data_IF_211973147433
#
_entry.id   IF_211973147433
#
_cell.length_a   1.000
_cell.length_b   1.000
_cell.length_c   1.000
_cell.angle_alpha   90.00
_cell.angle_beta   90.00
_cell.angle_gamma   90.00
#
_symmetry.space_group_name_H-M   'P 1'
#
loop_
_entity.id
_entity.type
_entity.pdbx_description
1 polymer ?
#
# COMPACT_ATOMS: atom_id res chain seq x y z
N UNK A 1 21.51 -0.12 4.83
CA UNK A 1 20.05 -0.07 5.01
C UNK A 1 19.19 0.91 5.52
N UNK A 2 17.69 1.02 4.78
CA UNK A 2 17.15 2.38 4.56
C UNK A 2 16.76 3.18 5.72
N UNK A 3 16.69 3.90 6.37
CA UNK A 3 16.48 4.84 7.51
C UNK A 3 15.08 5.69 7.42
N UNK A 4 13.95 5.50 8.05
CA UNK A 4 13.08 5.74 7.72
C UNK A 4 12.71 7.02 8.84
N UNK A 5 12.73 8.32 7.70
CA UNK A 5 12.91 9.90 8.30
C UNK A 5 11.44 10.57 8.53
N UNK A 6 10.24 10.37 8.17
CA UNK A 6 9.69 10.45 8.48
C UNK A 6 8.25 9.67 7.65
N UNK A 7 7.24 9.37 8.14
CA UNK A 7 5.91 8.74 7.39
C UNK A 7 4.45 9.92 7.75
N UNK A 8 3.98 9.97 6.52
CA UNK A 8 2.56 10.37 7.02
C UNK A 8 1.44 10.18 6.08
N UNK A 9 0.24 10.10 6.46
CA UNK A 9 -1.23 9.78 5.71
C UNK A 9 -1.70 10.98 5.46
N UNK A 10 -2.75 10.74 4.11
CA UNK A 10 -4.00 11.17 4.33
C UNK A 10 -5.16 9.90 3.85
N UNK A 11 -5.96 9.50 4.40
CA UNK A 11 -7.12 9.02 4.18
C UNK A 11 -8.26 10.27 4.32
N UNK A 12 -9.68 10.28 3.11
CA UNK A 12 -10.50 10.96 3.26
C UNK A 12 -11.63 10.83 4.28
N UNK A 13 -12.29 10.93 4.81
CA UNK A 13 -13.62 11.22 5.74
C UNK A 13 -14.41 9.40 5.63
N UNK A 14 -14.69 8.52 6.52
CA UNK A 14 -15.29 7.76 5.92
C UNK A 14 -16.42 7.75 5.44
N UNK A 15 -17.29 6.47 4.94
CA UNK A 15 -18.31 7.10 4.50
C UNK A 15 -19.25 4.77 4.85
N UNK A 16 -20.74 4.98 5.64
CA UNK A 16 -20.80 3.45 5.13
C UNK A 16 -20.70 3.13 3.70
N UNK A 17 -19.87 2.06 3.71
CA UNK A 17 -19.95 1.52 2.49
C UNK A 17 -20.79 0.01 2.43
N UNK A 18 -21.94 -0.54 1.70
CA UNK A 18 -22.61 -1.34 1.41
C UNK A 18 -22.63 -1.64 -0.18
N UNK A 19 -21.85 -1.35 -1.15
CA UNK A 19 -22.19 -2.22 -2.49
C UNK A 19 -20.58 -2.92 -2.83
N UNK A 20 -20.57 -3.13 -3.89
CA UNK A 20 -19.25 -4.29 -4.19
C UNK A 20 -17.90 -3.15 -5.42
N UNK A 21 -18.41 -2.25 -5.71
CA UNK A 21 -17.82 -1.50 -7.10
C UNK A 21 -18.12 -0.12 -5.94
N UNK A 22 -17.05 0.55 -7.09
CA UNK A 22 -16.70 1.95 -6.96
C UNK A 22 -17.76 2.70 -7.68
N UNK A 23 -18.30 3.87 -7.54
CA UNK A 23 -19.46 4.66 -7.52
C UNK A 23 -19.53 5.63 -8.60
N UNK A 24 -18.29 6.19 -8.32
CA UNK A 24 -17.95 7.20 -9.37
C UNK A 24 -17.32 6.84 -10.44
N UNK A 25 -17.17 7.52 -11.51
CA UNK A 25 -17.00 7.31 -13.35
C UNK A 25 -16.23 8.35 -13.53
N UNK A 26 -15.25 7.92 -13.89
CA UNK A 26 -13.81 8.76 -14.34
C UNK A 26 -14.40 9.41 -16.18
N UNK A 27 -14.54 10.75 -15.84
CA UNK A 27 -14.80 11.72 -17.10
C UNK A 27 -13.70 11.74 -18.01
N UNK A 28 -12.79 11.36 -18.15
CA UNK A 28 -11.28 11.33 -18.84
C UNK A 28 -10.85 10.19 -19.25
N UNK A 29 -11.56 9.07 -18.76
CA UNK A 29 -11.07 7.34 -19.14
C UNK A 29 -12.76 7.03 -19.76
N UNK A 30 -13.72 7.15 -20.37
CA UNK A 30 -14.34 6.65 -21.03
C UNK A 30 -13.70 5.63 -22.05
N UNK A 31 -12.54 5.71 -22.68
CA UNK A 31 -12.17 5.00 -23.21
C UNK A 31 -11.40 3.67 -22.64
N UNK A 32 -11.69 3.44 -21.32
CA UNK A 32 -11.61 2.30 -20.49
C UNK A 32 -13.13 1.63 -20.47
N UNK A 33 -13.95 2.43 -21.18
CA UNK A 33 -15.28 1.06 -21.74
C UNK A 33 -14.87 0.58 -22.91
N UNK A 34 -14.11 1.32 -23.51
CA UNK A 34 -13.84 0.63 -25.24
C UNK A 34 -13.67 -1.03 -24.53
N UNK A 35 -13.55 -1.56 -25.98
CA UNK A 35 -13.68 -3.42 -26.00
C UNK A 35 -12.04 -3.50 -25.60
N UNK A 36 -11.13 -2.40 -26.01
CA UNK A 36 -9.60 -2.88 -26.19
C UNK A 36 -9.37 -2.80 -24.38
N UNK A 37 -9.84 -2.15 -24.09
CA UNK A 37 -9.71 -2.21 -22.22
C UNK A 37 -10.23 -2.99 -21.16
N UNK A 38 -10.91 -4.46 -22.20
CA UNK A 38 -11.48 -4.91 -21.15
C UNK A 38 -10.56 -5.78 -20.70
N UNK A 39 -9.21 -5.95 -21.30
CA UNK A 39 -8.36 -7.16 -19.91
C UNK A 39 -8.23 -6.32 -18.80
N UNK A 40 -8.20 -4.82 -18.86
CA UNK A 40 -7.88 -4.30 -17.32
C UNK A 40 -9.16 -4.32 -16.15
N UNK A 41 -10.05 -4.60 -17.06
CA UNK A 41 -11.87 -4.39 -15.70
C UNK A 41 -12.32 -5.89 -15.43
N UNK A 42 -12.18 -5.81 -14.02
CA UNK A 42 -12.93 -6.96 -13.91
C UNK A 42 -13.73 -7.88 -14.32
N UNK A 43 -14.61 -7.25 -14.96
CA UNK A 43 -15.56 -7.82 -15.38
C UNK A 43 -16.21 -6.98 -16.79
N UNK A 44 -15.60 -6.99 -17.53
CA UNK A 44 -15.64 -6.15 -18.56
C UNK A 44 -16.32 -4.46 -18.88
N UNK A 45 -17.94 -4.65 -18.97
CA UNK A 45 -18.08 -3.55 -19.04
C UNK A 45 -18.63 -3.42 -17.36
N UNK A 46 -18.06 -4.04 -16.08
CA UNK A 46 -18.36 -3.49 -15.09
C UNK A 46 -19.91 -3.87 -14.60
N UNK A 47 -20.39 -5.05 -14.99
CA UNK A 47 -21.56 -5.32 -14.80
C UNK A 47 -21.72 -6.23 -13.84
N UNK A 48 -21.79 -6.35 -12.51
CA UNK A 48 -22.50 -7.40 -12.19
C UNK A 48 -24.24 -7.81 -11.94
N UNK A 49 -24.30 -9.00 -11.15
CA UNK A 49 -25.68 -8.95 -11.06
C UNK A 49 -25.97 -9.36 -9.66
N UNK A 50 -27.64 -9.12 -9.44
CA UNK A 50 -28.03 -9.23 -7.72
C UNK A 50 -27.43 -10.50 -7.20
N UNK A 51 -27.09 -11.38 -7.57
CA UNK A 51 -26.60 -13.39 -7.23
C UNK A 51 -25.19 -12.97 -6.83
N UNK A 52 -24.65 -12.28 -7.87
CA UNK A 52 -22.94 -12.16 -7.20
C UNK A 52 -22.87 -10.85 -6.67
N UNK A 53 -23.76 -9.88 -6.65
CA UNK A 53 -23.40 -9.25 -5.77
C UNK A 53 -23.36 -9.38 -4.24
N UNK A 54 -24.86 -10.20 -3.69
CA UNK A 54 -24.94 -11.08 -2.39
C UNK A 54 -23.80 -11.35 -2.02
N UNK A 55 -23.03 -11.88 -3.26
CA UNK A 55 -21.90 -13.22 -3.05
C UNK A 55 -20.60 -12.63 -2.42
N UNK A 56 -20.20 -11.07 -2.97
CA UNK A 56 -19.20 -10.43 -2.70
C UNK A 56 -19.54 -9.07 -1.99
N UNK A 57 -20.47 -9.31 -1.52
CA UNK A 57 -20.54 -8.23 -0.50
C UNK A 57 -19.78 -8.80 0.81
N UNK A 58 -19.25 -7.43 1.32
CA UNK A 58 -18.57 -7.74 2.65
C UNK A 58 -19.62 -8.47 4.01
N UNK A 59 -19.23 -9.30 4.69
CA UNK A 59 -20.54 -9.75 5.86
C UNK A 59 -20.36 -8.41 6.76
N UNK A 60 -19.56 -8.29 7.52
CA UNK A 60 -19.25 -6.83 8.53
C UNK A 60 -19.52 -5.83 7.79
N UNK A 61 -20.42 -4.53 8.63
CA UNK A 61 -20.49 -3.23 8.00
C UNK A 61 -19.10 -2.95 7.92
N UNK A 62 -18.59 -2.01 6.90
CA UNK A 62 -17.32 -1.37 6.77
C UNK A 62 -17.24 0.27 6.62
N UNK A 63 -16.93 0.92 7.50
CA UNK A 63 -16.82 2.62 6.68
C UNK A 63 -15.65 2.41 6.06
N UNK A 64 -15.66 2.91 4.79
CA UNK A 64 -14.41 3.21 3.79
C UNK A 64 -14.54 4.39 3.89
N UNK A 65 -13.01 5.02 3.87
CA UNK A 65 -12.36 6.17 3.03
C UNK A 65 -12.74 6.27 1.96
N UNK A 66 -13.82 7.15 1.38
CA UNK A 66 -13.78 7.61 -0.21
C UNK A 66 -13.86 9.04 -0.46
N UNK A 67 -12.53 9.07 -1.33
CA UNK A 67 -12.14 10.08 -1.71
C UNK A 67 -13.80 11.26 -2.83
N UNK A 68 -13.72 12.53 -2.01
CA UNK A 68 -15.14 12.82 -3.22
C UNK A 68 -14.74 13.11 -4.35
N UNK A 69 -16.07 13.23 -5.39
CA UNK A 69 -16.06 12.75 -7.00
C UNK A 69 -15.20 13.86 -7.52
N UNK A 70 -14.65 14.96 -7.35
CA UNK A 70 -13.41 15.68 -7.63
C UNK A 70 -12.10 15.65 -7.20
N UNK A 71 -11.72 15.45 -6.10
CA UNK A 71 -10.59 14.90 -5.26
C UNK A 71 -9.83 13.77 -6.30
N UNK A 72 -9.07 14.01 -6.59
CA UNK A 72 -8.00 12.87 -7.61
C UNK A 72 -6.99 12.33 -6.58
N UNK A 73 -6.71 11.09 -6.80
CA UNK A 73 -5.25 10.60 -6.63
C UNK A 73 -3.90 11.35 -5.92
N UNK A 74 -3.87 12.34 -7.41
CA UNK A 74 -2.33 12.78 -7.33
C UNK A 74 -2.98 13.86 -6.32
N UNK A 75 -4.20 14.43 -6.26
CA UNK A 75 -4.94 15.78 -4.82
C UNK A 75 -4.12 14.44 -3.51
N UNK A 76 -4.85 13.65 -2.93
CA UNK A 76 -4.44 12.81 -1.65
C UNK A 76 -2.83 12.60 -1.40
N UNK A 77 -2.53 12.74 -2.84
CA UNK A 77 -0.63 12.41 -2.68
C UNK A 77 -0.52 13.50 -2.12
N UNK A 78 -0.57 14.92 -2.36
CA UNK A 78 -0.18 16.20 -2.29
C UNK A 78 -0.56 16.33 -1.07
N UNK A 79 -1.88 16.18 -0.27
CA UNK A 79 -2.45 16.44 1.01
C UNK A 79 -1.13 15.47 2.20
N UNK A 80 -1.32 13.77 1.74
CA UNK A 80 -0.06 13.36 2.72
C UNK A 80 1.18 14.21 2.91
N UNK A 81 1.74 14.16 1.30
CA UNK A 81 3.35 15.43 0.77
C UNK A 81 3.18 16.59 2.21
N UNK A 82 2.01 17.07 2.22
CA UNK A 82 1.89 18.27 3.59
C UNK A 82 2.21 17.92 4.93
N UNK A 83 1.18 16.79 4.89
CA UNK A 83 2.03 16.17 5.82
C UNK A 83 2.58 15.65 6.13
N UNK A 84 3.54 15.54 6.01
CA UNK A 84 4.98 14.58 5.87
C UNK A 84 6.10 16.26 5.81
N UNK A 85 5.87 16.88 4.91
CA UNK A 85 6.49 18.05 5.09
C UNK A 85 6.45 18.87 6.46
N UNK A 86 5.19 18.46 7.04
CA UNK A 86 4.94 19.27 8.36
C UNK A 86 6.10 18.75 9.83
N UNK A 87 6.34 17.50 9.37
CA UNK A 87 7.03 16.57 10.39
C UNK A 87 8.63 16.72 9.94
N UNK A 88 9.33 17.74 9.22
CA UNK A 88 10.39 17.51 8.68
C UNK A 88 11.01 19.25 8.37
N UNK A 89 12.49 19.21 8.73
CA UNK A 89 13.20 20.79 8.42
C UNK A 89 12.92 20.38 6.77
N UNK A 90 12.86 22.02 6.82
CA UNK A 90 12.91 22.27 5.37
C UNK A 90 13.98 21.97 4.18
N UNK A 91 15.02 22.06 5.83
CA UNK A 91 16.62 21.84 4.73
C UNK A 91 16.58 20.22 4.49
N UNK A 92 16.20 19.55 5.74
CA UNK A 92 16.42 18.02 4.96
C UNK A 92 15.46 17.88 4.01
N UNK A 93 14.48 18.60 3.69
CA UNK A 93 13.10 18.28 2.48
C UNK A 93 14.43 18.80 0.77
N UNK A 94 14.64 19.86 1.46
CA UNK A 94 15.42 20.46 0.04
C UNK A 94 16.80 19.59 -0.24
N UNK A 95 16.98 18.88 0.11
CA UNK A 95 17.98 17.37 -0.11
C UNK A 95 17.37 16.65 -0.77
N UNK A 96 16.06 16.36 -0.85
CA UNK A 96 15.35 14.64 -1.55
C UNK A 96 15.69 15.24 -3.00
N UNK A 97 16.32 14.34 -3.45
CA UNK A 97 17.07 13.73 -4.81
C UNK A 97 16.48 12.98 -5.78
N UNK A 98 14.94 12.54 -5.41
CA UNK A 98 13.93 11.20 -6.01
C UNK A 98 12.89 11.29 -5.50
N UNK A 99 11.56 11.82 -6.12
CA UNK A 99 10.65 11.37 -5.84
C UNK A 99 9.82 10.19 -6.39
N UNK A 100 9.29 9.05 -6.08
CA UNK A 100 9.09 7.71 -6.52
C UNK A 100 7.50 7.74 -6.05
N UNK A 101 6.54 7.61 -6.92
CA UNK A 101 5.49 7.66 -6.97
C UNK A 101 4.64 5.97 -7.05
N UNK A 102 3.99 5.29 -6.54
CA UNK A 102 3.21 3.93 -6.25
C UNK A 102 1.70 3.83 -6.79
N UNK A 103 1.28 3.33 -7.18
CA UNK A 103 -0.31 3.37 -7.42
C UNK A 103 -0.34 1.94 -8.89
N UNK A 104 -1.77 1.91 -7.74
CA UNK A 104 -2.59 0.95 -8.62
C UNK A 104 -3.52 1.34 -9.73
N UNK A 105 -4.50 2.02 -8.87
CA UNK A 105 -5.82 3.01 -9.61
C UNK A 105 -5.45 4.04 -10.75
N UNK A 106 -6.39 4.00 -11.77
CA UNK A 106 -6.63 4.41 -12.58
C UNK A 106 -7.04 5.60 -12.55
N UNK A 107 -6.69 6.92 -11.51
CA UNK A 107 -7.11 7.92 -11.31
C UNK A 107 -6.58 9.11 -12.11
N UNK A 108 -5.86 9.12 -11.92
CA UNK A 108 -5.50 10.54 -12.87
C UNK A 108 -4.81 10.68 -14.57
N UNK A 109 -5.13 11.69 -14.98
CA UNK A 109 -5.24 11.76 -16.73
C UNK A 109 -4.32 11.53 -17.11
N UNK A 110 -4.53 11.02 -18.25
CA UNK A 110 -3.20 10.50 -19.28
C UNK A 110 -1.73 11.53 -19.15
N UNK A 111 -2.06 12.93 -19.00
CA UNK A 111 -0.97 13.91 -19.44
C UNK A 111 -0.70 14.28 -17.43
N UNK A 112 -0.92 13.97 -16.88
CA UNK A 112 -0.84 14.22 -15.61
C UNK A 112 0.18 12.97 -14.90
N UNK A 113 1.33 14.01 -14.40
CA UNK A 113 2.40 13.35 -13.75
C UNK A 113 2.19 13.69 -12.30
N UNK A 114 1.93 12.74 -11.67
CA UNK A 114 1.70 12.62 -10.04
C UNK A 114 3.10 13.24 -9.36
N UNK A 115 4.31 12.49 -10.10
CA UNK A 115 5.64 12.47 -9.48
C UNK A 115 5.71 13.84 -9.23
N UNK A 116 5.76 14.24 -11.12
CA UNK A 116 6.16 15.84 -11.50
C UNK A 116 5.46 17.16 -10.41
N UNK A 117 4.07 16.72 -10.02
CA UNK A 117 3.07 17.77 -9.21
C UNK A 117 4.09 17.86 -8.30
N UNK A 118 3.90 16.47 -7.48
CA UNK A 118 4.57 16.82 -6.11
C UNK A 118 6.18 17.31 -6.64
N UNK A 119 6.76 17.15 -7.49
CA UNK A 119 8.14 18.30 -7.46
C UNK A 119 7.86 19.23 -7.30
N UNK A 120 6.62 19.97 -8.20
CA UNK A 120 6.82 21.54 -8.39
C UNK A 120 5.65 21.76 -6.96
N UNK A 121 5.11 20.89 -6.24
CA UNK A 121 4.55 21.27 -4.93
C UNK A 121 5.24 21.58 -4.08
N UNK A 122 6.36 21.04 -3.68
CA UNK A 122 7.77 21.31 -2.90
C UNK A 122 9.05 21.28 -3.18
N UNK A 123 8.37 22.45 -4.27
CA UNK A 123 9.79 23.36 -5.10
C UNK A 123 11.16 22.57 -5.55
N UNK A 124 11.29 21.26 -5.98
CA UNK A 124 12.36 20.58 -5.77
C UNK A 124 12.58 20.15 -7.23
N UNK A 125 13.12 21.48 -8.19
CA UNK A 125 13.49 21.30 -9.98
C UNK A 125 14.73 20.31 -9.97
N UNK A 126 15.13 20.16 -9.04
CA UNK A 126 16.58 19.15 -8.84
C UNK A 126 15.98 17.42 -8.51
N UNK A 127 15.00 16.95 -8.10
CA UNK A 127 14.93 15.96 -7.94
C UNK A 127 14.19 15.11 -8.82
N UNK A 128 14.63 14.17 -8.96
CA UNK A 128 13.98 13.12 -10.28
C UNK A 128 12.67 12.58 -10.13
N UNK A 129 11.64 13.15 -10.64
CA UNK A 129 10.15 12.13 -10.18
C UNK A 129 9.69 11.22 -10.96
N UNK A 130 9.63 10.49 -10.75
CA UNK A 130 9.33 9.25 -11.57
C UNK A 130 7.91 8.05 -10.77
N UNK A 131 7.45 7.29 -11.31
CA UNK A 131 6.40 6.22 -11.09
C UNK A 131 6.57 4.67 -11.27
N UNK A 132 6.57 3.77 -10.17
CA UNK A 132 6.05 2.66 -10.74
C UNK A 132 4.73 2.32 -10.31
N UNK A 133 3.97 1.54 -11.31
CA UNK A 133 2.87 1.49 -11.87
C UNK A 133 2.83 0.05 -12.22
N UNK A 134 1.51 -0.45 -12.35
CA UNK A 134 1.23 -1.63 -12.97
C UNK A 134 1.54 -2.87 -11.71
N UNK A 135 1.64 -2.85 -10.48
CA UNK A 135 2.21 -3.94 -9.76
C UNK A 135 0.69 -4.26 -8.60
N UNK A 136 -0.08 -3.59 -8.63
CA UNK A 136 -1.31 -3.76 -7.76
C UNK A 136 -0.74 -3.15 -6.72
N UNK A 137 -1.41 -3.69 -5.09
CA UNK A 137 -0.81 -3.75 -4.07
C UNK A 137 0.52 -3.48 -3.99
N UNK A 138 1.04 -4.35 -4.94
CA UNK A 138 2.54 -4.62 -4.26
C UNK A 138 3.69 -3.39 -4.91
N UNK A 139 3.10 -2.25 -5.11
CA UNK A 139 3.92 -1.12 -5.95
C UNK A 139 4.74 -0.66 -4.67
N UNK A 140 4.61 -0.19 -3.34
CA UNK A 140 5.73 0.34 -2.34
C UNK A 140 6.83 -1.22 -2.07
N UNK A 141 6.52 -2.49 -2.30
CA UNK A 141 7.63 -3.53 -2.51
C UNK A 141 8.28 -3.44 -3.17
N UNK A 142 7.61 -3.41 -4.53
CA UNK A 142 8.66 -3.32 -5.72
C UNK A 142 9.28 -2.38 -5.96
N UNK A 143 9.07 -1.03 -5.24
CA UNK A 143 9.96 0.51 -5.11
C UNK A 143 11.06 -0.06 -4.72
N UNK A 144 10.96 -0.94 -3.63
CA UNK A 144 12.49 -0.86 -2.55
C UNK A 144 13.54 -1.03 -2.99
N UNK A 145 13.69 -1.97 -3.47
CA UNK A 145 15.16 -2.46 -4.02
C UNK A 145 15.59 -2.15 -5.12
N UNK A 146 14.42 -0.86 -5.72
CA UNK A 146 15.55 0.33 -6.17
C UNK A 146 15.84 1.21 -5.44
N UNK A 147 14.80 1.61 -4.60
CA UNK A 147 15.50 2.56 -3.34
C UNK A 147 16.56 2.20 -2.65
N UNK A 148 16.51 1.47 -2.56
CA UNK A 148 17.84 0.87 -2.00
C UNK A 148 18.75 1.02 -2.73
N UNK A 149 19.08 1.13 -3.94
CA UNK A 149 19.90 1.20 -4.72
C UNK A 149 20.52 2.51 -5.30
N UNK A 150 19.13 2.97 -4.99
CA UNK A 150 19.00 4.83 -5.14
C UNK A 150 20.01 5.07 -4.15
N UNK A 151 19.35 5.24 -2.55
CA UNK A 151 19.79 4.83 -1.42
C UNK A 151 21.78 5.15 -1.52
N UNK A 152 21.79 3.60 -1.80
CA UNK A 152 23.53 3.99 -1.88
C UNK A 152 24.34 4.36 -2.59
N UNK A 153 23.98 4.95 -3.46
CA UNK A 153 24.09 5.90 -4.53
C UNK A 153 24.50 7.61 -3.72
N UNK A 154 23.68 7.85 -2.64
CA UNK A 154 23.84 8.67 -1.77
C UNK A 154 22.90 9.52 -2.16
N UNK A 155 21.26 8.78 -2.57
CA UNK A 155 19.87 9.34 -3.09
C UNK A 155 19.91 9.73 -1.90
N UNK A 156 18.47 10.93 -1.22
CA UNK A 156 17.31 10.62 -0.53
C UNK A 156 16.08 10.55 -1.13
N UNK A 157 15.14 9.97 -0.89
CA UNK A 157 14.66 9.26 -1.82
C UNK A 157 12.63 9.67 -1.05
N UNK A 158 11.93 10.74 -1.87
CA UNK A 158 10.41 10.75 -1.19
C UNK A 158 9.39 9.60 -1.69
N UNK A 159 9.11 8.39 -1.25
CA UNK A 159 8.13 7.49 -1.90
C UNK A 159 7.05 7.77 -1.46
N UNK A 160 6.04 8.40 -2.62
CA UNK A 160 4.43 8.57 -2.16
C UNK A 160 3.50 7.38 -3.04
N UNK A 161 3.21 7.04 -2.11
CA UNK A 161 1.56 5.94 -2.49
C UNK A 161 0.51 6.30 -2.69
N UNK A 162 -0.12 6.15 -3.99
CA UNK A 162 -1.58 6.70 -3.34
C UNK A 162 -2.38 6.56 -4.60
N UNK A 163 -3.83 5.71 -3.68
CA UNK A 163 -4.70 5.26 -4.88
C UNK A 163 -6.06 5.43 -4.37
N UNK A 164 -6.74 6.14 -5.40
CA UNK A 164 -8.62 6.24 -5.20
C UNK A 164 -9.39 5.19 -6.45
N UNK A 165 -9.96 4.61 -5.95
CA UNK A 165 -10.92 3.93 -6.74
C UNK A 165 -12.05 4.03 -7.61
N UNK A 166 -12.24 4.09 -9.00
CA UNK A 166 -13.21 4.27 -9.89
C UNK A 166 -13.76 3.46 -10.37
N UNK A 167 -15.52 3.53 -10.71
CA UNK A 167 -16.27 2.28 -10.94
C UNK A 167 -15.37 1.99 -13.01
N UNK A 168 -15.29 0.86 -13.46
CA UNK A 168 -15.98 -0.10 -12.54
C UNK A 168 -15.02 -1.21 -12.26
N UNK A 169 -14.41 -0.44 -10.76
CA UNK A 169 -12.87 -1.43 -10.07
C UNK A 169 -13.98 -1.57 -8.66
N UNK A 170 -13.86 -2.98 -8.16
CA UNK A 170 -14.13 -3.44 -6.95
C UNK A 170 -13.55 -3.34 -6.27
N UNK A 171 -14.67 -2.50 -5.09
CA UNK A 171 -13.96 -2.62 -3.83
C UNK A 171 -14.36 -3.20 -2.40
N UNK A 172 -15.07 -4.34 -2.70
CA UNK A 172 -15.30 -5.57 -1.93
C UNK A 172 -14.88 -6.80 -2.50
N UNK A 173 -14.13 -7.58 -2.30
CA UNK A 173 -14.50 -8.97 -2.62
C UNK A 173 -14.59 -9.85 -1.65
N UNK A 174 -15.73 -10.25 -1.05
CA UNK A 174 -16.12 -10.72 -0.01
C UNK A 174 -15.96 -10.47 1.39
N UNK A 175 -15.31 -11.05 2.29
CA UNK A 175 -14.30 -10.53 3.23
C UNK A 175 -13.51 -11.19 3.37
N UNK A 176 -12.49 -11.51 1.99
CA UNK A 176 -11.00 -11.37 1.92
C UNK A 176 -10.23 -9.79 1.87
N UNK A 177 -11.02 -9.13 1.23
CA UNK A 177 -10.29 -7.43 0.89
C UNK A 177 -11.74 -6.51 0.98
N UNK A 178 -11.48 -5.29 1.35
CA UNK A 178 -12.48 -4.19 1.12
C UNK A 178 -11.56 -2.88 0.84
N UNK A 179 -11.41 -2.46 -0.40
CA UNK A 179 -10.55 -1.35 -1.00
C UNK A 179 -11.03 0.50 -0.53
N UNK A 180 -10.13 0.73 0.21
CA UNK A 180 -10.32 2.21 0.50
C UNK A 180 -9.40 3.30 0.02
N UNK A 181 -9.74 4.88 -0.81
CA UNK A 181 -9.44 5.48 -1.44
C UNK A 181 -7.95 5.96 0.21
N UNK A 182 -6.98 6.62 -0.35
CA UNK A 182 -5.82 7.06 0.84
C UNK A 182 -4.60 7.38 -0.28
N UNK A 183 -3.83 7.80 0.62
CA UNK A 183 -2.20 8.44 0.21
C UNK A 183 -1.62 8.26 1.34
N UNK A 184 -0.09 8.01 1.46
CA UNK A 184 0.51 8.22 2.19
C UNK A 184 2.22 8.28 1.43
N UNK A 185 3.22 8.77 2.33
CA UNK A 185 4.63 9.58 1.91
C UNK A 185 5.47 9.11 2.85
N UNK A 186 6.87 8.21 2.41
CA UNK A 186 7.83 7.94 3.05
C UNK A 186 8.90 8.72 2.88
N UNK A 187 9.80 9.19 3.69
CA UNK A 187 11.32 9.98 3.49
C UNK A 187 12.15 8.79 3.88
N UNK A 188 13.00 8.39 2.47
CA UNK A 188 13.98 7.32 3.21
C UNK A 188 15.34 7.86 2.33
N UNK A 189 16.09 7.51 3.25
CA UNK A 189 18.06 7.77 3.43
C UNK A 189 19.03 6.69 3.62
N UNK A 190 19.99 6.78 3.14
CA UNK A 190 21.04 5.94 3.72
C UNK A 190 22.23 6.46 4.90
N UNK A 191 21.76 8.13 5.43
CA UNK A 191 22.83 8.90 6.26
C UNK A 191 22.60 8.15 7.89
N UNK A 192 23.85 8.01 8.93
CA UNK A 192 23.65 7.70 9.79
C UNK A 192 23.74 8.60 11.11
N UNK A 193 23.37 9.91 10.73
CA UNK A 193 23.29 11.25 11.58
C UNK A 193 22.17 11.08 12.24
N UNK A 194 22.52 10.85 13.98
CA UNK A 194 21.47 10.98 14.54
C UNK A 194 20.63 11.90 14.94
N UNK A 195 19.52 11.49 14.44
CA UNK A 195 18.25 12.16 14.53
C UNK A 195 16.75 11.82 15.18
N UNK A 196 16.08 12.75 15.55
CA UNK A 196 14.65 12.01 15.67
C UNK A 196 14.37 11.09 14.38
N UNK A 197 13.70 10.06 14.38
CA UNK A 197 12.95 9.17 13.03
C UNK A 197 12.10 7.79 13.58
N UNK A 198 11.85 7.49 12.63
CA UNK A 198 10.87 6.10 12.55
C UNK A 198 11.19 4.70 12.85
N UNK A 199 12.59 4.44 12.47
CA UNK A 199 13.26 3.42 12.78
C UNK A 199 14.09 3.05 10.98
N UNK A 200 13.52 2.38 10.50
CA UNK A 200 14.50 1.74 9.30
C UNK A 200 14.28 0.22 8.60
N UNK A 201 13.94 0.09 7.68
CA UNK A 201 13.21 -1.26 6.47
C UNK A 201 14.99 -1.82 6.88
N UNK A 202 14.54 -3.15 7.48
CA UNK A 202 15.55 -4.33 7.39
C UNK A 202 16.50 -5.01 6.45
N UNK A 203 14.87 -5.55 5.64
CA UNK A 203 14.71 -6.00 4.54
C UNK A 203 13.03 -6.02 3.90
N UNK A 204 13.56 -6.12 2.27
CA UNK A 204 12.46 -6.68 1.64
C UNK A 204 12.36 -7.46 0.62
N UNK A 205 11.60 -8.02 0.88
CA UNK A 205 10.94 -9.57 -0.62
C UNK A 205 10.02 -9.01 -1.76
N UNK A 206 10.16 -9.02 -2.86
CA UNK A 206 8.95 -9.44 -3.68
C UNK A 206 8.57 -10.65 -4.45
N UNK A 207 7.80 -11.41 -4.00
CA UNK A 207 7.52 -12.98 -5.23
C UNK A 207 6.62 -12.78 -5.83
N UNK A 208 7.18 -13.49 -7.44
CA UNK A 208 6.15 -13.20 -8.22
C UNK A 208 5.72 -14.63 -8.39
N UNK A 209 4.65 -14.85 -8.66
CA UNK A 209 3.90 -15.91 -8.69
C UNK A 209 3.70 -16.16 -9.82
N UNK A 210 2.68 -17.53 -9.98
CA UNK A 210 2.19 -17.96 -12.07
C UNK A 210 1.25 -16.37 -11.76
N UNK A 211 0.80 -16.13 -12.76
CA UNK A 211 -0.17 -15.00 -13.33
C UNK A 211 -1.45 -15.68 -13.00
N UNK A 212 -2.44 -14.76 -11.98
CA UNK A 212 -3.46 -15.56 -12.40
C UNK A 212 -4.43 -14.77 -13.55
N UNK A 213 -4.74 -15.43 -14.07
CA UNK A 213 -5.27 -15.07 -15.93
C UNK A 213 -6.48 -13.69 -15.69
N UNK A 214 -7.42 -14.42 -14.75
CA UNK A 214 -8.71 -13.79 -14.28
C UNK A 214 -8.68 -13.81 -12.70
N UNK A 215 -8.66 -12.99 -11.66
CA UNK A 215 -8.66 -13.28 -10.27
C UNK A 215 -9.78 -12.87 -10.21
N UNK A 216 -10.51 -12.10 -10.57
CA UNK A 216 -11.97 -11.52 -10.44
C UNK A 216 -13.13 -12.51 -11.16
N UNK A 217 -12.51 -13.50 -11.99
CA UNK A 217 -13.38 -14.99 -12.28
C UNK A 217 -13.38 -16.19 -11.41
N UNK A 218 -12.30 -15.81 -9.99
CA UNK A 218 -12.39 -16.73 -8.77
C UNK A 218 -13.58 -16.01 -7.66
N UNK A 219 -14.08 -16.89 -6.99
CA UNK A 219 -14.35 -17.19 -5.61
C UNK A 219 -13.81 -16.73 -4.75
N UNK A 220 -14.47 -15.40 -3.68
CA UNK A 220 -12.98 -15.10 -2.75
C UNK A 220 -12.42 -16.00 -1.87
N UNK A 221 -12.66 -17.10 -1.84
CA UNK A 221 -11.50 -18.26 -1.01
C UNK A 221 -10.81 -18.77 -2.00
N UNK A 222 -11.36 -19.41 -3.06
CA UNK A 222 -10.52 -19.65 -4.56
C UNK A 222 -9.34 -18.65 -4.22
N UNK A 223 -9.60 -17.64 -4.69
CA UNK A 223 -8.39 -16.71 -4.69
C UNK A 223 -7.33 -16.24 -3.48
N UNK A 224 -8.16 -16.03 -2.44
CA UNK A 224 -7.31 -16.49 -1.23
C UNK A 224 -5.88 -17.53 -1.33
N UNK A 225 -6.48 -18.78 -1.61
CA UNK A 225 -6.06 -20.19 -1.86
C UNK A 225 -4.95 -19.53 -2.81
N UNK A 226 -4.94 -19.04 -3.71
CA UNK A 226 -3.95 -18.49 -4.71
C UNK A 226 -3.18 -17.49 -3.87
N UNK A 227 -3.44 -16.83 -3.95
CA UNK A 227 -2.59 -15.95 -2.87
C UNK A 227 -2.03 -16.23 -1.77
N UNK A 228 -2.38 -17.25 -1.14
CA UNK A 228 -1.62 -17.30 0.05
C UNK A 228 -0.23 -17.91 0.32
N UNK A 229 0.05 -18.89 -0.86
CA UNK A 229 1.51 -19.28 -1.15
C UNK A 229 2.74 -18.13 -1.08
N UNK A 230 2.09 -17.04 -1.94
CA UNK A 230 2.74 -16.05 -2.49
C UNK A 230 2.85 -14.87 -1.25
N UNK A 231 2.08 -15.05 -0.09
CA UNK A 231 2.15 -14.40 0.50
C UNK A 231 3.23 -14.56 2.01
N UNK A 232 3.09 -16.24 2.20
CA UNK A 232 4.21 -16.90 2.68
C UNK A 232 5.17 -16.71 2.07
N UNK A 233 5.21 -16.54 0.66
CA UNK A 233 6.78 -16.86 0.18
C UNK A 233 7.51 -15.28 0.24
N UNK A 234 6.83 -14.64 0.31
CA UNK A 234 7.45 -12.87 0.13
C UNK A 234 7.64 -12.58 1.59
N UNK A 235 7.00 -13.12 2.61
CA UNK A 235 7.28 -13.01 3.93
C UNK A 235 8.15 -13.39 4.82
N UNK A 236 8.57 -14.92 4.65
CA UNK A 236 9.46 -15.78 4.52
C UNK A 236 10.78 -15.55 4.33
N UNK A 237 10.91 -15.12 2.79
CA UNK A 237 12.13 -14.15 2.18
C UNK A 237 12.34 -13.07 2.68
N UNK A 238 11.70 -12.41 3.12
CA UNK A 238 12.04 -10.71 4.26
C UNK A 238 12.61 -11.56 5.35
N UNK A 239 12.06 -12.24 6.19
CA UNK A 239 12.71 -12.55 7.44
C UNK A 239 13.62 -13.75 7.54
N UNK A 240 14.06 -14.11 6.15
CA UNK A 240 15.58 -14.50 6.09
C UNK A 240 16.59 -13.53 5.65
N UNK A 241 15.86 -12.46 4.96
CA UNK A 241 17.30 -11.52 4.39
C UNK A 241 17.25 -11.01 5.52
N UNK A 242 16.23 -10.24 6.48
CA UNK A 242 16.72 -9.70 7.87
C UNK A 242 17.88 -10.14 8.71
N UNK A 243 17.49 -11.87 8.34
CA UNK A 243 18.49 -12.30 9.62
C UNK A 243 18.01 -12.73 10.51
N UNK A 244 16.60 -13.09 10.27
CA UNK A 244 15.87 -13.18 11.91
C UNK A 244 14.86 -14.24 11.48
N UNK A 245 13.98 -14.79 12.46
CA UNK A 245 13.26 -15.86 12.64
C UNK A 245 11.61 -15.12 12.90
N UNK A 246 10.95 -16.52 12.93
CA UNK A 246 9.44 -15.59 12.77
C UNK A 246 9.32 -15.90 14.79
N UNK A 247 9.98 -15.78 15.79
CA UNK A 247 10.39 -15.71 16.79
C UNK A 247 10.69 -13.91 17.32
N UNK A 248 11.41 -13.28 16.33
CA UNK A 248 12.04 -12.43 16.38
C UNK A 248 11.12 -11.16 16.11
N UNK A 249 9.90 -11.02 15.23
CA UNK A 249 8.98 -10.67 14.57
C UNK A 249 8.11 -10.48 16.65
N UNK A 250 8.22 -9.02 16.38
CA UNK A 250 6.90 -8.51 17.69
C UNK A 250 5.64 -8.33 16.70
N UNK A 251 5.18 -7.86 16.04
CA UNK A 251 3.89 -7.58 15.16
C UNK A 251 3.84 -7.82 14.01
N UNK A 252 2.89 -8.52 13.57
CA UNK A 252 2.33 -8.86 12.04
C UNK A 252 1.64 -7.46 11.53
N UNK A 253 1.64 -7.13 10.56
CA UNK A 253 1.16 -6.00 9.66
C UNK A 253 0.24 -6.72 8.67
N UNK A 254 -1.17 -6.48 8.74
CA UNK A 254 -1.69 -7.21 7.45
C UNK A 254 -2.01 -6.87 6.37
N UNK A 255 -2.34 -5.47 6.02
CA UNK A 255 -2.29 -4.61 4.81
C UNK A 255 -3.79 -4.17 4.85
N UNK A 256 -5.01 -4.75 5.46
CA UNK A 256 -5.95 -4.75 5.51
C UNK A 256 -7.09 -5.78 4.65
N UNK A 257 -5.82 -7.10 4.44
CA UNK A 257 -6.85 -8.32 4.63
C UNK A 257 -7.63 -8.47 5.68
N UNK A 258 -8.40 -9.42 5.01
CA UNK A 258 -9.39 -10.32 6.03
C UNK A 258 -8.57 -11.39 6.93
N UNK A 259 -8.89 -11.30 8.60
CA UNK A 259 -8.63 -12.31 9.74
C UNK A 259 -8.44 -13.27 9.29
N UNK A 260 -9.03 -14.44 8.72
CA UNK A 260 -8.91 -16.05 8.28
C UNK A 260 -7.67 -15.53 7.37
N UNK A 261 -7.34 -15.23 6.29
CA UNK A 261 -6.52 -15.13 5.50
C UNK A 261 -5.51 -14.87 6.11
N UNK A 262 -5.01 -13.41 6.88
CA UNK A 262 -4.03 -13.22 7.90
C UNK A 262 -3.04 -14.18 8.64
N UNK A 263 -4.58 -14.48 9.38
CA UNK A 263 -3.94 -15.44 10.21
C UNK A 263 -3.89 -17.08 9.60
N UNK A 264 -4.23 -17.25 8.69
CA UNK A 264 -3.53 -18.17 7.91
C UNK A 264 -1.88 -17.86 7.20
N UNK A 265 -1.58 -16.95 7.29
CA UNK A 265 -0.55 -16.71 6.39
C UNK A 265 0.69 -16.80 7.55
N UNK A 266 0.21 -15.99 8.95
CA UNK A 266 1.01 -16.34 10.42
C UNK A 266 1.53 -17.79 10.53
N UNK A 267 0.29 -18.38 10.80
CA UNK A 267 0.22 -19.64 10.78
C UNK A 267 1.39 -20.39 10.29
N UNK A 268 1.62 -20.45 8.68
CA UNK A 268 2.60 -21.03 8.03
C UNK A 268 3.84 -21.01 8.47
N UNK A 269 4.55 -19.17 8.19
CA UNK A 269 5.39 -18.75 9.07
C UNK A 269 6.02 -19.04 10.20
N UNK A 270 4.51 -19.50 11.00
CA UNK A 270 5.25 -20.05 12.47
C UNK A 270 5.12 -18.88 13.64
N UNK A 271 4.46 -18.07 13.17
CA UNK A 271 4.30 -16.70 14.08
C UNK A 271 3.44 -16.58 14.52
N UNK A 272 3.45 -16.30 16.18
CA UNK A 272 2.26 -16.44 17.44
C UNK A 272 1.25 -15.36 16.81
N UNK A 273 -0.20 -16.24 16.71
CA UNK A 273 -1.27 -15.23 16.77
C UNK A 273 -1.46 -14.10 17.37
N UNK A 274 -0.95 -14.16 18.69
CA UNK A 274 -1.26 -12.50 19.46
C UNK A 274 -0.16 -11.24 19.01
N UNK A 275 0.38 -11.95 18.12
CA UNK A 275 1.79 -10.93 17.13
C UNK A 275 0.78 -10.17 15.86
N UNK A 276 -0.43 -10.21 15.75
CA UNK A 276 -0.88 -9.52 14.39
C UNK A 276 -1.60 -8.41 15.34
N UNK A 277 -1.68 -7.47 14.96
CA UNK A 277 -1.56 -5.74 15.70
C UNK A 277 -2.71 -5.65 15.24
N UNK A 278 -3.77 -6.15 14.71
CA UNK A 278 -5.21 -5.36 14.60
C UNK A 278 -5.80 -6.67 13.48
N UNK A 279 -7.14 -6.64 14.48
CA UNK A 279 -8.25 -8.02 14.15
C UNK A 279 -9.56 -7.18 13.82
N UNK A 280 -10.48 -7.82 12.95
CA UNK A 280 -11.44 -7.19 12.01
C UNK A 280 -11.52 -6.77 10.84
N UNK A 281 -12.41 -6.72 10.51
CA UNK A 281 -12.92 -5.46 9.13
C UNK A 281 -11.95 -4.14 9.24
N UNK A 282 -11.28 -3.99 8.37
CA UNK A 282 -10.54 -2.97 7.83
C UNK A 282 -10.04 -2.28 6.18
N UNK A 283 -10.41 -1.14 5.71
CA UNK A 283 -10.15 -1.16 4.87
C UNK A 283 -9.12 -0.94 4.26
N UNK A 284 -8.27 -1.94 3.19
CA UNK A 284 -7.03 -1.73 2.48
C UNK A 284 -6.76 -0.81 1.53
N UNK A 285 -5.95 -0.06 2.12
CA UNK A 285 -5.72 1.26 1.11
C UNK A 285 -4.49 1.26 -0.30
N UNK A 286 -4.89 0.00 -0.83
CA UNK A 286 -3.77 -0.40 -1.94
C UNK A 286 -2.29 -0.23 -2.10
N UNK A 287 -1.76 0.58 -2.74
CA UNK A 287 -0.28 1.04 -2.34
C UNK A 287 -0.09 1.95 -1.25
N UNK A 288 -1.24 2.57 -0.54
CA UNK A 288 -0.58 2.92 0.35
C UNK A 288 -0.89 2.35 1.65
N UNK A 289 -1.79 0.98 2.13
CA UNK A 289 -1.73 0.10 3.10
C UNK A 289 -0.30 -0.05 3.63
N UNK A 290 0.88 -0.19 3.58
CA UNK A 290 1.81 -0.78 4.11
C UNK A 290 2.15 0.26 4.48
N UNK A 291 2.52 1.64 4.55
CA UNK A 291 2.71 2.91 5.00
C UNK A 291 1.69 3.15 6.59
N UNK A 292 0.58 2.84 5.99
CA UNK A 292 -0.50 3.28 6.60
C UNK A 292 -0.57 2.69 7.98
N UNK A 293 -0.19 1.30 8.12
CA UNK A 293 0.34 0.34 9.18
C UNK A 293 1.02 0.76 9.67
N UNK A 294 2.16 1.31 9.34
CA UNK A 294 3.42 1.12 9.98
C UNK A 294 2.99 2.43 11.03
N UNK A 295 2.39 4.03 10.42
CA UNK A 295 1.49 4.83 11.26
C UNK A 295 0.87 4.47 11.95
N UNK A 296 -0.03 3.52 12.13
CA UNK A 296 -0.80 2.54 13.23
C UNK A 296 -0.29 2.45 14.26
N UNK A 297 0.68 1.30 13.69
CA UNK A 297 1.70 0.58 15.69
C UNK A 297 2.42 1.73 15.69
N UNK A 298 3.00 2.71 14.97
CA UNK A 298 4.08 3.54 15.94
C UNK A 298 3.33 4.59 17.11
N UNK A 299 1.64 4.68 16.29
CA UNK A 299 0.74 5.21 17.11
C UNK A 299 0.08 4.70 18.24
N UNK A 300 0.79 2.96 18.61
CA UNK A 300 0.30 2.43 19.73
C UNK A 300 1.28 2.05 20.56
N UNK A 301 2.63 2.22 19.84
CA UNK A 301 3.72 1.67 20.76
C UNK A 301 3.98 2.96 22.30
N UNK A 302 4.42 1.90 23.31
CA UNK A 302 4.77 2.98 24.23
C UNK A 302 6.18 4.09 23.92
N UNK A 303 6.21 4.97 24.44
CA UNK A 303 7.22 6.22 24.63
C UNK A 303 9.10 5.38 24.68
N UNK A 304 9.63 5.68 23.57
CA UNK A 304 10.74 4.95 23.74
C UNK A 304 10.82 3.43 23.02
N UNK A 305 9.95 2.42 22.91
CA UNK A 305 9.92 1.66 22.76
C UNK A 305 9.73 1.43 20.89
N UNK A 306 11.00 0.10 20.65
CA UNK A 306 11.08 -0.39 19.28
C UNK A 306 10.37 -1.49 19.21
N UNK A 307 10.09 -1.61 18.24
CA UNK A 307 9.42 -3.23 17.78
C UNK A 307 10.03 -3.63 16.23
N UNK A 308 10.22 -4.32 16.23
CA UNK A 308 10.84 -5.17 15.01
C UNK A 308 9.14 -5.92 13.78
N UNK A 309 8.97 -5.46 13.04
CA UNK A 309 7.66 -5.57 12.28
C UNK A 309 7.86 -5.99 10.76
N UNK A 310 6.67 -7.43 11.00
CA UNK A 310 6.53 -7.88 9.57
C UNK A 310 5.52 -7.30 9.02
N UNK A 311 5.77 -7.01 7.79
CA UNK A 311 4.49 -6.42 6.76
C UNK A 311 4.26 -6.65 5.68
N UNK A 312 3.41 -7.44 5.03
CA UNK A 312 3.34 -8.31 3.81
C UNK A 312 2.08 -7.69 2.74
N UNK A 313 1.83 -7.82 1.83
CA UNK A 313 0.83 -7.68 0.83
C UNK A 313 0.88 -8.68 -0.49
N UNK A 314 -0.44 -8.86 -0.82
CA UNK A 314 -0.70 -9.52 -2.03
C UNK A 314 -1.68 -8.90 -3.11
N UNK A 315 -0.95 -8.43 -3.78
CA UNK A 315 -1.65 -8.27 -4.97
C UNK A 315 -2.31 -9.27 -6.09
N UNK A 316 -3.37 -8.95 -6.48
CA UNK A 316 -4.51 -9.82 -7.89
C UNK A 316 -3.92 -10.37 -8.47
N UNK A 317 -2.62 -9.81 -9.19
CA UNK A 317 -2.05 -10.03 -10.23
C UNK A 317 -0.84 -11.29 -10.57
N UNK A 318 -0.71 -12.10 -9.24
CA UNK A 318 -0.01 -12.74 -8.71
C UNK A 318 1.70 -12.63 -8.34
N UNK A 319 1.36 -11.35 -7.31
CA UNK A 319 3.00 -10.92 -6.86
C UNK A 319 2.34 -10.19 -5.38
N UNK A 320 3.63 -10.61 -4.57
CA UNK A 320 3.16 -10.81 -3.21
C UNK A 320 4.42 -9.67 -2.69
N UNK A 321 4.78 -9.33 -1.83
CA UNK A 321 5.74 -7.87 -1.01
C UNK A 321 5.44 -8.23 0.28
N UNK A 322 6.89 -8.17 0.40
CA UNK A 322 7.22 -8.05 2.50
C UNK A 322 8.43 -7.45 2.56
N UNK A 323 7.90 -6.58 3.74
CA UNK A 323 8.95 -5.84 4.33
C UNK A 323 9.76 -6.46 6.06
N UNK A 324 10.38 -6.23 6.10
CA UNK A 324 10.90 -6.44 7.70
C UNK A 324 11.37 -4.94 8.27
N UNK A 325 10.96 -4.27 9.25
CA UNK A 325 11.04 -3.14 9.40
C UNK A 325 11.17 -3.38 11.10
N UNK A 326 12.05 -2.04 11.80
CA UNK A 326 12.18 -1.55 13.25
C UNK A 326 11.74 -0.17 12.63
N UNK A 327 10.63 -0.46 14.02
CA UNK A 327 9.81 0.75 13.96
C UNK A 327 10.08 1.11 15.50
N UNK A 328 10.46 2.64 15.57
CA UNK A 328 10.59 3.59 16.87
C UNK A 328 9.14 4.45 17.30
N UNK A 329 9.01 4.10 18.30
CA UNK A 329 7.45 5.05 18.83
C UNK A 329 8.57 6.40 19.10
N UNK A 330 7.80 7.97 18.77
CA UNK A 330 7.98 8.94 19.30
C UNK A 330 8.61 8.57 21.23
N UNK A 331 9.11 10.09 21.29
CA UNK A 331 10.04 10.40 22.25
C UNK A 331 8.33 10.43 23.36
#
# INVERSE_FOLDING_TARGET
>A
MLRIRAIASHAPDTTPFQAVQAREKNIGYGHLLYKSAVFSMPRGKGRIDAEETLRLLPTASIELPVAPPAQSGADLALEAVALLREQIPADTLAQVTHIVVTNSALNQRINESVAGRIQHALGLPKALPFAIGQAGTAGVFSALSMIEALVSLGGKVLLVASDKWLYPFFRAWGDLVVYGDGAAAILLDGDDEAGPGWGSIRASAVHYGAAIDNPWGLTPAALAERLHPLAVSAAQTAIERAGLNASDIDWVLPAGFGDSFTLGVSRELGIAQDRHFEFGARPHHSSAAPLLSLLRLRASLPPGKTATVLLWDAALCGTAGAIVAEIQAGA
#
